data_IF_343552458842
#
_entry.id   IF_343552458842
#
_cell.length_a   1.000
_cell.length_b   1.000
_cell.length_c   1.000
_cell.angle_alpha   90.00
_cell.angle_beta   90.00
_cell.angle_gamma   90.00
#
_symmetry.space_group_name_H-M   'P 1'
#
loop_
_entity.id
_entity.type
_entity.pdbx_description
1 polymer ?
#
# COMPACT_ATOMS: atom_id res chain seq x y z
N UNK A 1 10.48 -9.65 -9.63
CA UNK A 1 9.44 -10.60 -11.42
C UNK A 1 8.71 -11.07 -11.07
N UNK A 2 8.05 -11.77 -12.23
CA UNK A 2 6.78 -12.61 -11.82
C UNK A 2 6.43 -12.83 -13.02
N UNK A 3 5.72 -14.13 -13.59
CA UNK A 3 5.42 -14.34 -15.03
C UNK A 3 4.30 -14.48 -15.23
N UNK A 4 3.49 -14.22 -16.09
CA UNK A 4 2.42 -14.24 -16.96
C UNK A 4 1.79 -15.15 -17.34
N UNK A 5 1.24 -15.91 -17.64
CA UNK A 5 0.84 -17.07 -18.89
C UNK A 5 -0.11 -16.70 -19.65
N UNK A 6 -0.54 -16.39 -20.61
CA UNK A 6 -1.60 -15.94 -21.59
C UNK A 6 -1.81 -16.62 -22.56
N UNK A 7 -2.30 -18.25 -22.67
CA UNK A 7 -2.26 -19.13 -23.43
C UNK A 7 -0.29 -19.66 -24.10
N UNK A 8 -0.01 -19.37 -25.18
CA UNK A 8 1.40 -19.50 -25.69
C UNK A 8 2.13 -18.44 -25.06
N UNK A 9 1.65 -17.24 -24.36
CA UNK A 9 2.36 -15.98 -24.40
C UNK A 9 3.46 -16.03 -23.18
N UNK A 10 4.46 -15.57 -22.77
CA UNK A 10 5.07 -15.34 -21.41
C UNK A 10 4.85 -14.18 -21.16
N UNK A 11 4.22 -13.28 -19.98
CA UNK A 11 4.58 -11.75 -20.13
C UNK A 11 5.79 -11.72 -18.96
N UNK A 12 6.19 -10.70 -18.47
CA UNK A 12 6.98 -10.02 -17.64
C UNK A 12 6.09 -8.97 -17.49
N UNK A 13 5.96 -8.85 -15.45
CA UNK A 13 5.52 -8.00 -14.98
C UNK A 13 6.86 -7.13 -14.33
N UNK A 14 6.81 -5.35 -14.75
CA UNK A 14 7.99 -5.01 -14.69
C UNK A 14 7.47 -3.63 -13.92
N UNK A 15 7.95 -3.21 -12.88
CA UNK A 15 7.77 -2.50 -11.94
C UNK A 15 9.43 -1.02 -12.41
N UNK A 16 9.18 0.10 -12.64
CA UNK A 16 10.22 0.84 -12.59
C UNK A 16 9.70 2.45 -11.98
N UNK A 17 11.52 2.56 -11.19
CA UNK A 17 10.78 3.91 -11.04
C UNK A 17 12.52 4.53 -10.80
N UNK A 18 12.77 6.09 -10.73
CA UNK A 18 14.03 6.64 -10.63
C UNK A 18 14.71 6.28 -9.48
N UNK A 19 13.70 6.56 -8.01
CA UNK A 19 14.61 7.06 -6.89
C UNK A 19 13.54 6.48 -5.86
N UNK A 20 13.93 5.85 -4.81
CA UNK A 20 13.16 5.66 -3.66
C UNK A 20 12.04 6.67 -3.54
N UNK A 21 10.93 6.33 -3.25
CA UNK A 21 9.64 7.43 -3.52
C UNK A 21 9.19 8.52 -4.50
N UNK A 22 10.14 8.00 -5.34
CA UNK A 22 9.50 8.70 -6.55
C UNK A 22 8.24 7.89 -7.68
N UNK A 23 7.46 8.46 -8.41
CA UNK A 23 6.49 7.79 -8.97
C UNK A 23 6.78 6.57 -10.02
N UNK A 24 6.04 5.86 -9.70
CA UNK A 24 6.36 4.31 -10.32
C UNK A 24 5.57 3.49 -11.72
N UNK A 25 6.20 3.54 -12.44
CA UNK A 25 5.84 2.87 -13.89
C UNK A 25 5.40 1.34 -13.87
N UNK A 26 3.95 0.96 -14.12
CA UNK A 26 3.98 -0.66 -14.24
C UNK A 26 3.31 -0.83 -15.92
N UNK A 27 4.29 -2.04 -16.11
CA UNK A 27 4.53 -2.22 -17.72
C UNK A 27 4.01 -3.58 -17.83
N UNK A 28 4.20 -4.37 -18.91
CA UNK A 28 4.51 -5.59 -19.31
C UNK A 28 5.32 -5.95 -20.16
N UNK A 29 6.43 -6.59 -20.15
CA UNK A 29 7.04 -7.25 -21.50
C UNK A 29 7.04 -8.17 -21.74
N UNK A 30 6.75 -8.57 -23.19
CA UNK A 30 6.81 -9.75 -23.83
C UNK A 30 7.93 -10.54 -23.45
N UNK A 31 8.39 -12.04 -22.92
CA UNK A 31 9.29 -12.88 -21.98
C UNK A 31 9.97 -13.26 -23.43
N UNK A 32 9.80 -13.68 -24.94
CA UNK A 32 10.91 -13.63 -25.58
C UNK A 32 11.38 -12.54 -26.54
N UNK A 33 10.93 -11.21 -26.77
CA UNK A 33 11.33 -10.55 -27.63
C UNK A 33 11.57 -9.36 -26.80
N UNK A 34 11.24 -9.35 -25.42
CA UNK A 34 11.50 -7.95 -24.77
C UNK A 34 10.76 -6.75 -25.11
N UNK A 35 9.86 -6.81 -25.95
CA UNK A 35 9.06 -5.51 -26.11
C UNK A 35 7.78 -5.43 -25.67
N UNK A 36 7.46 -4.26 -25.04
CA UNK A 36 6.39 -3.54 -24.39
C UNK A 36 5.16 -4.27 -25.05
N UNK A 37 3.88 -4.79 -24.48
CA UNK A 37 3.02 -5.29 -24.56
C UNK A 37 1.49 -4.93 -23.58
N UNK A 38 2.03 -3.76 -23.47
CA UNK A 38 0.99 -3.01 -22.85
C UNK A 38 1.06 -2.25 -22.52
N UNK A 39 0.00 -0.83 -22.34
CA UNK A 39 0.00 0.56 -21.78
C UNK A 39 1.11 0.86 -20.52
N UNK A 40 1.19 1.22 -20.24
CA UNK A 40 1.85 2.19 -19.04
C UNK A 40 0.80 2.81 -17.71
N UNK A 41 0.78 1.81 -16.80
CA UNK A 41 0.03 2.18 -15.10
C UNK A 41 1.13 3.04 -14.47
N UNK A 42 0.71 4.17 -13.93
CA UNK A 42 1.69 5.27 -13.39
C UNK A 42 0.74 5.85 -11.88
N UNK A 43 1.74 5.01 -10.55
CA UNK A 43 1.40 5.43 -9.67
C UNK A 43 2.37 6.63 -8.70
N UNK A 44 1.85 7.61 -8.66
CA UNK A 44 1.98 8.83 -8.26
C UNK A 44 2.92 9.35 -7.01
N UNK A 45 3.84 7.84 -6.74
CA UNK A 45 4.06 7.13 -5.95
C UNK A 45 5.25 6.05 -5.78
N UNK A 46 6.20 5.55 -4.60
CA UNK A 46 7.07 4.59 -5.02
C UNK A 46 5.84 2.71 -4.26
N UNK A 47 6.66 2.23 -5.54
CA UNK A 47 5.70 0.55 -5.04
C UNK A 47 6.98 -0.15 -4.35
N UNK A 48 6.92 -0.73 -3.15
CA UNK A 48 7.93 -1.91 -2.21
C UNK A 48 8.18 -2.97 -2.66
N UNK A 49 6.46 -3.60 -3.04
CA UNK A 49 6.69 -4.73 -3.72
C UNK A 49 5.40 -5.08 -4.01
N UNK A 50 4.98 -6.08 -5.18
CA UNK A 50 3.72 -6.83 -5.19
C UNK A 50 3.85 -8.48 -5.59
N UNK A 51 2.41 -8.39 -5.55
CA UNK A 51 2.23 -10.62 -5.83
C UNK A 51 1.32 -10.09 -6.96
N UNK A 52 0.89 -11.54 -7.79
CA UNK A 52 -0.19 -11.59 -8.51
C UNK A 52 -0.93 -12.87 -8.38
N UNK A 53 -1.65 -12.33 -7.82
CA UNK A 53 -2.81 -13.38 -7.55
C UNK A 53 -3.90 -13.83 -7.83
N UNK A 54 -4.60 -14.51 -7.46
CA UNK A 54 -6.06 -14.75 -8.00
C UNK A 54 -6.98 -14.40 -7.06
N UNK A 55 -7.38 -13.34 -5.80
CA UNK A 55 -7.37 -13.09 -4.88
C UNK A 55 -9.21 -13.00 -4.72
N UNK A 56 -9.92 -12.91 -5.99
CA UNK A 56 -11.13 -12.66 -5.80
C UNK A 56 -12.03 -14.13 -6.49
N UNK A 57 -10.72 -15.12 -6.64
CA UNK A 57 -11.36 -16.47 -7.26
C UNK A 57 -12.06 -16.65 -8.70
N UNK A 58 -11.68 -15.37 -9.17
CA UNK A 58 -12.39 -15.68 -10.83
C UNK A 58 -11.95 -16.19 -11.85
N UNK A 59 -10.71 -16.83 -11.01
CA UNK A 59 -9.92 -17.43 -12.11
C UNK A 59 -8.74 -16.39 -13.01
N UNK A 60 -9.17 -14.76 -12.78
CA UNK A 60 -7.89 -14.28 -13.11
C UNK A 60 -7.22 -13.27 -12.06
N UNK A 61 -5.85 -13.66 -12.51
CA UNK A 61 -4.71 -12.77 -11.14
C UNK A 61 -4.71 -11.60 -11.72
N UNK A 62 -4.83 -10.82 -10.30
CA UNK A 62 -4.74 -9.09 -10.26
C UNK A 62 -3.33 -8.77 -9.20
N UNK A 63 -3.14 -8.46 -9.99
CA UNK A 63 -1.86 -7.39 -9.70
C UNK A 63 -1.75 -6.76 -7.70
N UNK A 64 -1.42 -7.13 -7.16
CA UNK A 64 -2.06 -6.57 -5.31
C UNK A 64 -0.41 -6.15 -5.50
N UNK A 65 -0.57 -4.32 -5.25
CA UNK A 65 0.92 -4.02 -4.92
C UNK A 65 1.07 -3.14 -3.46
N UNK A 66 1.62 -2.88 -2.77
CA UNK A 66 1.84 -1.73 -1.62
C UNK A 66 3.15 -0.62 -1.93
N UNK A 67 2.71 0.33 -1.51
CA UNK A 67 3.88 0.94 -1.49
C UNK A 67 3.62 2.56 -0.52
N UNK A 68 4.17 3.28 -0.52
CA UNK A 68 3.97 4.77 -0.60
C UNK A 68 3.49 5.72 -1.60
N UNK A 69 2.17 6.76 -1.29
CA UNK A 69 1.62 7.73 -2.07
C UNK A 69 2.28 8.87 -1.75
N UNK A 70 2.92 9.83 -2.72
CA UNK A 70 3.52 10.86 -1.88
C UNK A 70 2.16 12.00 -2.19
N UNK A 71 0.97 11.66 -3.02
CA UNK A 71 0.68 13.08 -2.88
C UNK A 71 -0.73 12.89 -2.10
N UNK A 72 -0.71 11.47 -1.37
CA UNK A 72 -1.35 11.14 0.08
C UNK A 72 -0.67 11.28 1.34
N UNK A 73 0.49 11.54 1.42
CA UNK A 73 1.59 11.16 2.20
C UNK A 73 1.15 10.08 3.22
N UNK A 74 0.95 8.93 2.14
CA UNK A 74 0.31 7.70 3.44
C UNK A 74 0.73 6.52 2.23
N UNK A 75 0.87 5.33 3.41
CA UNK A 75 1.23 4.14 2.84
C UNK A 75 0.09 3.49 1.86
N UNK A 76 -0.17 2.94 1.19
CA UNK A 76 -1.19 2.51 0.52
C UNK A 76 -1.05 0.83 -0.30
N UNK A 77 -2.24 0.31 -0.18
CA UNK A 77 -2.55 -1.01 -1.40
C UNK A 77 -3.40 -0.82 -2.24
N UNK A 78 -3.08 -1.66 -3.62
CA UNK A 78 -4.28 -1.84 -4.69
C UNK A 78 -4.27 -2.99 -4.92
N UNK A 79 -5.28 -3.30 -5.63
CA UNK A 79 -5.48 -4.60 -6.51
C UNK A 79 -6.00 -4.04 -8.09
N UNK A 80 -5.27 -4.44 -9.10
CA UNK A 80 -5.67 -4.41 -10.13
C UNK A 80 -5.84 -5.35 -11.54
N UNK A 81 -6.50 -5.32 -12.15
CA UNK A 81 -6.41 -6.58 -13.38
C UNK A 81 -5.16 -6.36 -14.15
N UNK A 82 -4.69 -7.59 -14.55
CA UNK A 82 -3.71 -7.21 -15.02
C UNK A 82 -3.37 -6.90 -16.80
N UNK A 83 -4.47 -6.95 -16.98
CA UNK A 83 -4.74 -6.63 -18.19
C UNK A 83 -5.38 -5.29 -18.25
N UNK A 84 -5.18 -4.30 -17.43
CA UNK A 84 -6.25 -3.27 -16.90
C UNK A 84 -4.74 -2.03 -16.97
N UNK A 85 -3.68 -2.36 -17.29
CA UNK A 85 -2.73 -1.57 -17.21
C UNK A 85 -2.04 -0.17 -17.53
N UNK A 86 -3.56 0.61 -17.60
CA UNK A 86 -3.76 1.98 -18.36
C UNK A 86 -4.13 3.16 -16.92
N UNK A 87 -3.43 4.14 -17.31
CA UNK A 87 -4.02 5.60 -16.48
C UNK A 87 -2.99 5.60 -15.53
N UNK A 88 -3.66 6.10 -14.04
CA UNK A 88 -3.15 7.01 -13.20
C UNK A 88 -4.13 6.19 -11.68
N UNK A 89 -3.28 6.56 -10.49
CA UNK A 89 -3.98 6.79 -9.29
C UNK A 89 -4.92 7.53 -8.97
N UNK A 90 -5.37 7.82 -8.04
CA UNK A 90 -5.69 9.30 -7.08
C UNK A 90 -5.00 9.76 -6.12
N UNK A 91 -4.65 10.93 -6.21
CA UNK A 91 -3.79 11.89 -5.92
C UNK A 91 -3.73 13.17 -5.34
N UNK A 92 -3.34 14.05 -4.76
CA UNK A 92 -3.36 15.33 -4.66
C UNK A 92 -3.19 16.18 -6.15
N UNK A 93 -3.07 17.35 -5.97
CA UNK A 93 -3.07 18.52 -7.38
C UNK A 93 -1.09 18.54 -7.51
N UNK A 94 -0.49 18.76 -7.00
CA UNK A 94 0.80 18.76 -6.95
C UNK A 94 1.47 17.52 -7.62
N UNK A 95 0.56 16.18 -7.73
CA UNK A 95 1.23 14.78 -7.88
C UNK A 95 0.79 14.53 -9.10
N UNK A 96 -0.15 15.01 -9.73
CA UNK A 96 -1.26 14.70 -10.94
C UNK A 96 -0.56 14.30 -11.68
N UNK A 97 -0.64 13.17 -12.88
CA UNK A 97 -0.13 13.04 -13.73
C UNK A 97 -0.99 13.63 -15.20
N UNK A 98 -0.57 15.08 -15.75
CA UNK A 98 -1.08 15.87 -16.51
C UNK A 98 -1.71 14.62 -18.44
N UNK A 99 -3.14 15.20 -18.55
CA UNK A 99 -3.49 13.98 -19.56
C UNK A 99 -3.16 12.47 -19.43
N UNK A 100 -3.71 11.89 -18.30
CA UNK A 100 -3.70 10.39 -17.72
C UNK A 100 -4.89 10.61 -16.94
N UNK A 101 -5.45 9.47 -18.01
CA UNK A 101 -6.94 9.23 -16.93
C UNK A 101 -6.50 8.03 -15.51
N UNK A 102 -7.95 8.28 -14.83
CA UNK A 102 -7.56 7.41 -13.42
C UNK A 102 -7.72 6.30 -14.31
N UNK A 103 -7.17 5.01 -13.60
CA UNK A 103 -7.26 3.85 -13.93
C UNK A 103 -8.15 2.98 -13.75
N UNK A 104 -8.69 2.24 -13.87
CA UNK A 104 -9.46 1.07 -13.73
C UNK A 104 -9.25 -0.11 -12.51
N UNK A 105 -8.89 0.46 -11.37
CA UNK A 105 -8.86 -0.22 -10.50
C UNK A 105 -9.62 -1.31 -9.61
N UNK A 106 -9.29 -2.35 -8.81
CA UNK A 106 -10.17 -3.16 -8.34
C UNK A 106 -10.57 -2.33 -6.72
N UNK A 107 -9.56 -2.40 -6.29
CA UNK A 107 -9.57 -1.61 -4.51
C UNK A 107 -8.09 -0.37 -4.92
N UNK A 108 -8.46 0.46 -3.76
CA UNK A 108 -7.36 1.17 -3.44
C UNK A 108 -7.85 1.64 -1.96
N UNK A 109 -6.14 1.20 -1.03
CA UNK A 109 -6.64 1.73 0.30
C UNK A 109 -5.76 2.51 0.92
N UNK A 110 -5.70 3.41 1.37
CA UNK A 110 -4.57 4.31 2.24
C UNK A 110 -4.79 3.89 4.10
N UNK A 111 -3.75 3.69 4.42
CA UNK A 111 -3.17 3.23 5.81
C UNK A 111 -2.79 4.73 6.46
N UNK A 112 -3.15 4.77 7.56
CA UNK A 112 -3.00 5.96 8.02
C UNK A 112 -1.00 5.85 8.80
N UNK A 113 -1.27 7.59 9.20
CA UNK A 113 0.19 7.85 9.56
C UNK A 113 -0.34 8.01 11.45
N UNK A 114 0.69 7.09 12.36
CA UNK A 114 -0.19 7.10 13.53
C UNK A 114 1.13 8.52 13.88
N UNK A 115 0.48 9.07 15.48
CA UNK A 115 1.13 10.40 16.35
C UNK A 115 2.70 9.97 16.46
N UNK A 116 2.89 8.27 16.08
CA UNK A 116 4.18 8.11 16.47
C UNK A 116 5.02 8.43 14.79
N UNK A 117 4.57 8.31 14.01
CA UNK A 117 5.42 8.94 12.42
C UNK A 117 5.57 10.24 12.42
N UNK A 118 4.08 10.90 13.46
CA UNK A 118 4.42 12.31 13.28
C UNK A 118 5.55 12.79 14.32
N UNK A 119 5.58 12.47 15.12
CA UNK A 119 6.60 12.98 16.11
C UNK A 119 8.49 12.57 14.91
N UNK A 120 8.50 11.58 14.54
CA UNK A 120 9.86 11.25 14.15
C UNK A 120 9.95 12.10 12.80
N UNK A 121 9.21 13.20 12.31
CA UNK A 121 8.70 13.99 10.97
C UNK A 121 8.92 13.44 9.89
N UNK A 122 8.30 12.09 9.90
CA UNK A 122 8.22 11.00 8.86
C UNK A 122 7.13 11.79 7.82
N UNK A 123 7.41 11.72 6.90
CA UNK A 123 6.73 12.73 5.43
C UNK A 123 5.36 11.58 5.27
N UNK A 124 6.03 10.25 5.28
CA UNK A 124 5.12 9.10 4.66
C UNK A 124 5.31 8.11 5.51
N UNK A 125 4.18 7.32 6.18
CA UNK A 125 4.77 5.69 6.22
C UNK A 125 4.62 5.39 4.99
N UNK A 126 4.86 3.86 5.11
CA UNK A 126 5.04 2.75 3.74
C UNK A 126 5.03 1.65 3.92
N UNK A 127 3.86 0.60 2.78
CA UNK A 127 4.32 -0.66 2.74
C UNK A 127 5.18 -1.19 1.86
N UNK A 128 6.45 -1.69 2.88
CA UNK A 128 7.99 -2.08 2.52
C UNK A 128 7.77 -3.85 1.78
N UNK A 129 8.16 -4.03 0.68
CA UNK A 129 8.03 -5.54 0.49
C UNK A 129 6.72 -5.87 -0.09
N UNK A 130 6.40 -7.38 -0.74
CA UNK A 130 5.53 -7.70 -1.08
C UNK A 130 4.50 -8.28 -0.22
N UNK A 131 3.38 -8.10 -0.27
CA UNK A 131 1.57 -8.52 0.49
C UNK A 131 2.28 -10.38 0.74
N UNK A 132 2.33 -10.66 1.75
CA UNK A 132 1.97 -12.10 1.82
C UNK A 132 0.62 -12.57 2.18
N UNK A 133 0.49 -13.88 1.74
CA UNK A 133 -0.58 -14.84 2.06
C UNK A 133 -0.65 -15.55 2.75
N UNK A 134 -1.31 -15.68 4.59
CA UNK A 134 -0.91 -16.09 5.60
C UNK A 134 -2.62 -16.50 5.70
N UNK A 135 -2.93 -18.00 5.95
CA UNK A 135 -4.20 -18.53 6.14
C UNK A 135 -5.51 -17.99 5.36
N UNK A 136 -5.32 -17.72 4.25
CA UNK A 136 -6.50 -17.46 3.38
C UNK A 136 -6.35 -15.27 3.82
N UNK A 137 -5.46 -15.03 4.04
CA UNK A 137 -5.43 -13.09 4.36
C UNK A 137 -4.34 -13.19 4.07
N UNK A 138 -4.56 -12.03 3.11
CA UNK A 138 -3.73 -10.66 2.67
C UNK A 138 -3.18 -9.99 4.08
N UNK A 139 -1.63 -10.46 4.23
CA UNK A 139 -0.76 -9.53 4.96
C UNK A 139 -0.17 -8.55 4.73
N UNK A 140 -0.10 -7.20 5.42
CA UNK A 140 0.98 -6.25 4.84
C UNK A 140 1.97 -5.84 6.06
N UNK A 141 2.77 -5.27 6.31
CA UNK A 141 3.86 -4.67 6.74
C UNK A 141 3.21 -2.82 6.26
N UNK A 142 3.01 -2.08 7.70
CA UNK A 142 2.78 -0.68 6.93
C UNK A 142 4.16 0.04 8.30
N UNK A 143 4.85 0.49 7.46
CA UNK A 143 6.20 0.69 8.26
C UNK A 143 6.33 2.32 8.34
N UNK A 144 6.98 2.86 9.69
CA UNK A 144 6.76 4.26 10.00
C UNK A 144 7.86 4.35 10.94
N UNK A 145 8.19 5.77 10.94
CA UNK A 145 9.73 6.22 11.44
C UNK A 145 11.02 6.82 10.19
N UNK A 146 11.75 7.11 10.92
CA UNK A 146 12.73 8.06 10.08
C UNK A 146 13.61 6.90 9.34
N UNK A 147 13.95 6.77 8.05
CA UNK A 147 14.77 5.98 7.18
C UNK A 147 16.07 5.89 7.48
N UNK A 148 16.71 7.30 8.29
CA UNK A 148 18.07 6.82 8.58
C UNK A 148 18.71 6.69 9.57
N UNK A 149 17.89 6.23 10.96
CA UNK A 149 17.76 5.92 12.15
C UNK A 149 18.21 4.26 12.65
N UNK A 150 18.28 3.57 11.55
CA UNK A 150 17.99 2.20 12.16
C UNK A 150 16.63 1.84 12.55
N UNK A 151 15.95 2.88 12.77
CA UNK A 151 14.61 2.75 13.46
C UNK A 151 13.37 3.13 12.35
N UNK A 152 13.70 2.36 11.08
CA UNK A 152 12.40 2.34 10.35
C UNK A 152 11.51 0.90 10.87
N UNK A 153 10.55 1.38 12.03
CA UNK A 153 10.37 0.04 12.78
C UNK A 153 8.96 -0.23 12.33
N UNK A 154 9.03 -1.75 11.97
CA UNK A 154 7.34 -2.34 11.70
C UNK A 154 6.53 -1.57 12.35
N UNK A 155 5.58 -0.44 11.72
CA UNK A 155 4.41 0.55 12.25
C UNK A 155 3.66 -0.55 12.78
N UNK A 156 3.15 -1.03 12.16
CA UNK A 156 2.19 -2.22 12.26
C UNK A 156 1.81 -3.10 10.92
N UNK A 157 1.43 -4.07 10.96
CA UNK A 157 0.91 -5.31 10.14
C UNK A 157 -1.17 -5.50 10.07
N UNK A 158 -1.54 -5.16 8.83
CA UNK A 158 -2.92 -5.64 8.96
C UNK A 158 -2.64 -6.22 8.20
N UNK A 159 -3.79 -7.29 8.23
CA UNK A 159 -4.62 -8.69 7.98
C UNK A 159 -5.81 -8.10 6.64
N UNK A 160 -5.94 -8.59 5.61
CA UNK A 160 -6.91 -7.98 4.77
C UNK A 160 -7.39 -9.46 4.63
N UNK A 161 -9.00 -9.42 5.01
CA UNK A 161 -10.10 -10.47 4.28
C UNK A 161 -10.18 -10.47 3.00
N UNK A 162 -10.80 -11.69 2.07
CA UNK A 162 -10.95 -11.64 0.75
C UNK A 162 -11.38 -10.76 -0.23
N UNK A 163 -12.49 -9.39 0.32
CA UNK A 163 -12.73 -8.36 -0.03
C UNK A 163 -11.59 -7.19 0.20
N UNK A 164 -10.41 -7.63 0.79
CA UNK A 164 -9.57 -6.39 0.75
C UNK A 164 -9.70 -5.60 2.11
N UNK A 165 -10.65 -6.10 2.48
CA UNK A 165 -10.96 -5.45 4.17
C UNK A 165 -9.69 -5.78 5.55
N UNK A 166 -9.47 -4.93 5.83
CA UNK A 166 -8.92 -4.74 7.42
C UNK A 166 -9.40 -5.51 8.68
N UNK A 167 -9.18 -6.75 9.10
CA UNK A 167 -9.41 -7.11 9.37
C UNK A 167 -8.81 -7.70 10.93
N UNK A 168 -7.58 -7.35 11.08
CA UNK A 168 -6.94 -7.48 12.30
C UNK A 168 -5.70 -6.60 11.78
N UNK A 169 -5.56 -5.89 12.98
CA UNK A 169 -4.32 -4.97 13.20
C UNK A 169 -3.96 -5.35 14.52
N UNK A 170 -1.87 -5.50 13.94
CA UNK A 170 -1.03 -5.80 14.80
C UNK A 170 0.05 -4.85 14.96
N UNK A 171 0.22 -4.58 16.20
CA UNK A 171 1.46 -3.51 16.59
C UNK A 171 2.84 -4.48 16.48
N UNK A 172 3.97 -4.05 16.19
CA UNK A 172 5.28 -4.80 16.44
C UNK A 172 5.81 -4.62 17.88
N UNK A 173 6.05 -5.53 18.80
CA UNK A 173 6.56 -5.23 20.07
C UNK A 173 8.09 -4.14 20.14
N UNK A 174 8.88 -4.04 19.12
CA UNK A 174 9.80 -2.60 19.21
C UNK A 174 8.96 -1.50 19.29
N UNK A 175 8.06 -1.38 18.55
CA UNK A 175 7.02 -0.17 18.44
C UNK A 175 6.40 -0.37 19.73
N UNK A 176 5.37 -0.74 20.14
CA UNK A 176 4.77 -1.43 21.29
C UNK A 176 6.03 -0.20 22.99
N UNK A 177 7.27 -0.95 22.59
CA UNK A 177 8.26 -0.26 23.52
C UNK A 177 8.52 1.30 23.36
N UNK A 178 9.26 1.73 22.19
CA UNK A 178 9.15 2.94 21.73
C UNK A 178 7.99 3.82 22.03
N UNK A 179 7.21 3.82 21.59
CA UNK A 179 5.66 4.89 21.68
C UNK A 179 5.10 4.42 23.15
N UNK A 180 4.84 3.62 23.85
CA UNK A 180 4.90 3.81 25.04
C UNK A 180 5.60 4.10 25.94
N UNK A 181 7.11 4.60 25.85
CA UNK A 181 8.21 4.90 26.51
C UNK A 181 7.81 6.25 26.41
N UNK A 182 7.57 6.72 25.21
CA UNK A 182 7.35 8.12 25.31
C UNK A 182 5.85 8.83 25.68
N UNK A 183 4.77 7.90 25.70
CA UNK A 183 3.46 8.38 26.23
C UNK A 183 3.82 8.54 27.86
N UNK A 184 4.27 7.60 28.13
CA UNK A 184 5.06 7.51 29.88
C UNK A 184 5.89 8.45 30.01
N UNK A 185 6.46 9.11 29.00
CA UNK A 185 7.09 10.79 29.50
C UNK A 185 5.89 11.67 28.86
N UNK A 186 4.73 11.57 28.54
CA UNK A 186 4.64 12.81 28.87
C UNK A 186 4.41 13.52 26.85
N UNK A 187 5.16 12.99 25.94
CA UNK A 187 5.40 13.07 24.86
C UNK A 187 4.64 13.33 23.40
N UNK A 188 4.05 11.71 23.80
CA UNK A 188 2.96 11.32 23.47
C UNK A 188 1.43 11.25 24.00
N UNK A 189 0.12 10.93 23.41
CA UNK A 189 -0.49 10.87 24.14
C UNK A 189 -1.18 9.45 24.36
N UNK A 190 -1.51 9.26 25.61
CA UNK A 190 -2.17 7.98 25.73
C UNK A 190 -3.77 7.84 24.23
N UNK A 191 -3.97 6.79 24.56
CA UNK A 191 -3.41 5.26 24.92
C UNK A 191 -2.28 4.68 24.72
N UNK A 192 -2.19 3.58 25.21
CA UNK A 192 -0.71 2.56 24.77
C UNK A 192 -0.94 1.71 23.45
N UNK A 193 0.23 1.40 23.43
CA UNK A 193 -0.02 1.14 21.44
C UNK A 193 -0.28 -0.07 21.07
N UNK A 194 -0.08 -0.76 22.27
CA UNK A 194 -1.59 -2.20 22.01
C UNK A 194 -2.88 -2.79 22.39
N UNK A 195 -3.40 -1.12 23.50
CA UNK A 195 -4.85 -0.71 23.43
C UNK A 195 -5.68 -1.24 22.19
N UNK A 196 -6.70 -1.75 22.60
CA UNK A 196 -8.26 -1.91 21.54
C UNK A 196 -7.93 -0.18 21.31
N UNK A 197 -8.09 1.02 21.97
CA UNK A 197 -8.04 2.31 21.65
C UNK A 197 -7.13 2.74 20.74
N UNK A 198 -6.14 2.81 20.57
CA UNK A 198 -5.31 2.67 19.89
C UNK A 198 -5.18 1.94 18.57
N UNK A 199 -5.77 0.92 18.92
CA UNK A 199 -6.22 -0.04 17.34
C UNK A 199 -7.28 0.49 16.67
N UNK A 200 -7.94 1.14 17.34
CA UNK A 200 -8.89 1.75 16.60
C UNK A 200 -8.72 3.12 16.17
N UNK A 201 -7.70 3.72 16.79
CA UNK A 201 -7.63 4.88 16.07
C UNK A 201 -7.19 4.62 14.64
N UNK A 202 -6.17 3.83 14.48
CA UNK A 202 -5.53 3.29 13.00
C UNK A 202 -6.96 2.51 12.30
N UNK A 203 -7.52 1.73 12.86
CA UNK A 203 -9.14 1.51 11.77
C UNK A 203 -9.45 2.18 11.30
N UNK A 204 -10.36 3.86 11.73
CA UNK A 204 -10.87 4.55 11.80
C UNK A 204 -10.44 5.39 10.57
N UNK A 205 -9.15 5.24 10.73
CA UNK A 205 -8.07 6.45 10.10
C UNK A 205 -7.97 5.98 8.77
N UNK A 206 -8.45 4.19 8.12
CA UNK A 206 -8.18 4.13 7.14
C UNK A 206 -9.20 4.07 6.08
N UNK A 207 -9.03 5.29 4.79
CA UNK A 207 -9.49 5.12 3.98
C UNK A 207 -9.49 4.54 2.75
N UNK A 208 -10.48 4.31 1.83
CA UNK A 208 -10.54 3.62 0.71
C UNK A 208 -11.20 4.57 -0.53
N UNK A 209 -10.85 4.48 -1.67
CA UNK A 209 -11.49 4.83 -2.67
C UNK A 209 -12.62 4.25 -3.25
N UNK A 210 -13.65 5.41 -2.98
CA UNK A 210 -15.16 5.47 -3.41
C UNK A 210 -15.29 5.08 -5.35
N UNK A 211 -14.41 5.55 -6.04
CA UNK A 211 -14.60 6.20 -7.52
C UNK A 211 -14.89 7.75 -7.53
N UNK A 212 -14.44 8.39 -6.52
CA UNK A 212 -15.01 9.78 -6.97
C UNK A 212 -13.81 10.47 -5.66
N UNK A 213 -13.82 9.57 -4.24
CA UNK A 213 -12.62 10.47 -3.03
C UNK A 213 -12.63 9.28 -2.51
N UNK A 214 -11.72 9.81 -1.44
CA UNK A 214 -11.34 9.07 -0.17
C UNK A 214 -12.69 9.15 0.57
N UNK A 215 -12.35 7.97 1.19
CA UNK A 215 -13.97 7.80 2.16
C UNK A 215 -12.85 6.82 3.16
N UNK A 216 -13.50 7.10 4.73
CA UNK A 216 -13.29 6.34 5.98
C UNK A 216 -14.06 4.94 5.61
N UNK A 217 -13.22 3.76 6.13
CA UNK A 217 -13.27 2.79 6.13
C UNK A 217 -14.67 2.11 7.17
N UNK A 218 -14.65 2.60 8.12
CA UNK A 218 -15.28 2.25 9.02
C UNK A 218 -16.21 3.85 9.61
N UNK A 219 -17.25 3.79 8.43
CA UNK A 219 -18.06 4.71 8.98
C UNK A 219 -19.52 3.69 9.81
N UNK A 220 -19.34 4.15 11.28
CA UNK A 220 -20.32 3.47 12.08
C UNK A 220 -21.67 3.58 11.30
N UNK A 221 -22.13 1.94 11.36
CA UNK A 221 -24.08 1.79 10.78
C UNK A 221 -24.41 1.88 12.48
#
# INVERSE_FOLDING_TARGET
IDTIHNGTRKELLIFFQHYLFYPTGIVKLDLLTGKKVSNVLWHPGSIGGAILFDWNADGKKEIIAGGASNGMNRAFLFSIDHDKLKGTFPTSENYLFKNIELADFNNYILFPKTDYAEHFFAKYNAVLGKPIIVNNMLSIGVFEGKANLFEADFGYSVRLNKNLFPSLILVGDAKVNFRDNLVKKGILNPPLTDSPEFINTIKVNILIWNGSKFVELFMEN
#
